data_IF_036148201214
#
_entry.id   IF_036148201214
#
_cell.length_a   1.000
_cell.length_b   1.000
_cell.length_c   1.000
_cell.angle_alpha   90.00
_cell.angle_beta   90.00
_cell.angle_gamma   90.00
#
_symmetry.space_group_name_H-M   'P 1'
#
loop_
_entity.id
_entity.type
_entity.pdbx_description
1 polymer ?
#
# COMPACT_ATOMS: atom_id res chain seq x y z
N UNK A 1 -6.71 -8.39 -14.92
CA UNK A 1 -7.89 -7.89 -14.49
C UNK A 1 -7.93 -6.35 -14.87
N UNK A 2 -8.55 -6.12 -15.70
CA UNK A 2 -8.57 -4.32 -16.28
C UNK A 2 -9.69 -3.99 -15.48
N UNK A 3 -9.49 -2.89 -14.73
CA UNK A 3 -10.62 -2.11 -14.00
C UNK A 3 -11.17 -0.55 -15.07
N UNK A 4 -11.78 -0.08 -15.04
CA UNK A 4 -12.42 1.24 -15.71
C UNK A 4 -12.97 2.11 -14.87
N UNK A 5 -12.13 3.27 -14.72
CA UNK A 5 -11.75 4.07 -13.48
C UNK A 5 -12.68 5.66 -13.93
N UNK A 6 -13.51 5.93 -13.47
CA UNK A 6 -14.27 7.12 -14.01
C UNK A 6 -14.65 7.99 -12.68
N UNK A 7 -14.26 9.82 -12.55
CA UNK A 7 -14.56 10.29 -11.77
C UNK A 7 -15.88 10.85 -11.64
N UNK A 8 -16.62 10.56 -10.53
CA UNK A 8 -18.47 10.58 -10.16
C UNK A 8 -18.60 11.83 -9.63
N UNK A 9 -17.30 12.59 -9.07
CA UNK A 9 -17.80 14.02 -8.41
C UNK A 9 -16.19 14.44 -8.02
N UNK A 10 -16.10 15.25 -7.98
CA UNK A 10 -14.70 16.42 -7.54
C UNK A 10 -13.79 15.64 -5.98
N UNK A 11 -14.39 14.95 -5.42
CA UNK A 11 -13.87 13.76 -4.34
C UNK A 11 -13.92 12.49 -4.49
N UNK A 12 -14.29 11.94 -5.61
CA UNK A 12 -14.51 10.42 -5.71
C UNK A 12 -14.71 9.84 -7.33
N UNK A 13 -14.32 8.78 -6.86
CA UNK A 13 -13.15 7.46 -7.95
C UNK A 13 -15.00 6.92 -7.84
N UNK A 14 -15.05 6.19 -9.12
CA UNK A 14 -15.92 4.68 -9.36
C UNK A 14 -15.05 3.73 -10.03
N UNK A 15 -14.76 2.64 -9.39
CA UNK A 15 -13.77 1.95 -10.52
C UNK A 15 -14.87 0.63 -11.06
N UNK A 16 -14.59 0.51 -12.44
CA UNK A 16 -15.46 -0.71 -12.60
C UNK A 16 -14.96 -1.68 -12.84
N UNK A 17 -15.29 -3.10 -12.75
CA UNK A 17 -14.45 -4.41 -12.95
C UNK A 17 -15.10 -4.77 -14.70
N UNK A 18 -14.62 -5.58 -14.98
CA UNK A 18 -14.76 -6.52 -16.42
C UNK A 18 -16.26 -7.47 -15.90
N UNK A 19 -16.88 -7.78 -14.37
CA UNK A 19 -17.67 -8.67 -14.38
C UNK A 19 -18.77 -7.50 -13.67
N UNK A 20 -18.54 -6.07 -14.62
CA UNK A 20 -19.84 -5.11 -13.40
C UNK A 20 -20.15 -4.25 -12.10
N UNK A 21 -19.09 -4.95 -11.24
CA UNK A 21 -18.59 -4.56 -10.06
C UNK A 21 -18.53 -3.60 -10.29
N UNK A 22 -19.02 -2.24 -8.44
CA UNK A 22 -18.47 -1.19 -8.84
C UNK A 22 -17.72 -0.74 -7.33
N UNK A 23 -16.98 0.02 -7.76
CA UNK A 23 -16.31 0.11 -6.00
C UNK A 23 -16.11 1.44 -5.76
N UNK A 24 -16.30 2.63 -5.05
CA UNK A 24 -16.30 4.13 -4.75
C UNK A 24 -14.97 4.27 -4.13
N UNK A 25 -14.41 5.09 -4.11
CA UNK A 25 -13.20 5.43 -3.83
C UNK A 25 -12.97 6.96 -3.19
N UNK A 26 -13.69 7.47 -2.04
CA UNK A 26 -12.97 9.01 -1.70
C UNK A 26 -11.89 9.29 -2.28
N UNK A 27 -11.70 10.59 -2.47
CA UNK A 27 -10.00 11.01 -3.19
C UNK A 27 -9.54 11.81 -1.83
N UNK A 28 -10.21 12.41 -1.05
CA UNK A 28 -9.73 12.55 0.24
C UNK A 28 -8.89 11.32 1.12
N UNK A 29 -9.72 10.24 1.13
CA UNK A 29 -8.44 9.11 1.63
C UNK A 29 -7.32 9.05 0.63
N UNK A 30 -7.20 9.27 -0.38
CA UNK A 30 -6.38 9.03 -1.70
C UNK A 30 -5.60 10.06 -1.10
N UNK A 31 -5.62 11.62 -0.79
CA UNK A 31 -4.70 12.32 -0.47
C UNK A 31 -3.70 12.35 1.02
N UNK A 32 -4.71 11.96 1.82
CA UNK A 32 -4.43 11.09 3.35
C UNK A 32 -3.14 10.10 3.05
N UNK A 33 -3.21 9.08 2.04
CA UNK A 33 -2.27 8.03 1.85
C UNK A 33 -1.12 8.70 1.06
N UNK A 34 -1.33 9.68 0.33
CA UNK A 34 -0.02 10.38 -1.11
C UNK A 34 0.49 10.87 0.52
N UNK A 35 1.48 10.49 1.15
CA UNK A 35 2.65 11.34 1.55
C UNK A 35 3.35 12.03 0.09
N UNK A 36 3.63 12.88 -0.05
CA UNK A 36 4.18 14.10 -0.88
C UNK A 36 5.73 13.15 -0.89
N UNK A 37 5.65 12.46 -2.28
CA UNK A 37 7.27 11.56 -3.00
C UNK A 37 8.56 12.99 -2.13
N UNK A 38 9.08 12.47 -1.51
CA UNK A 38 10.40 13.05 -0.71
C UNK A 38 10.94 13.56 -2.05
N UNK A 39 10.96 14.62 -2.32
CA UNK A 39 12.09 14.97 -3.38
C UNK A 39 13.73 14.85 -3.58
N UNK A 40 13.81 14.79 -2.14
CA UNK A 40 15.14 15.06 -1.56
C UNK A 40 15.89 13.84 -1.14
N UNK A 41 15.17 12.57 -1.64
CA UNK A 41 15.68 10.99 -1.12
C UNK A 41 16.87 11.47 -2.30
N UNK A 42 18.20 11.79 -1.74
CA UNK A 42 19.45 10.66 -2.18
C UNK A 42 19.57 9.35 -2.47
N UNK A 43 19.62 8.87 -3.33
CA UNK A 43 19.53 7.02 -3.56
C UNK A 43 20.52 6.43 -3.10
N UNK A 44 21.37 7.26 -2.35
CA UNK A 44 22.26 6.60 -1.14
C UNK A 44 21.54 6.60 0.28
N UNK A 45 20.44 7.05 0.27
CA UNK A 45 19.97 6.91 1.93
C UNK A 45 18.74 6.07 2.12
N UNK A 46 18.35 5.17 1.08
CA UNK A 46 17.64 4.09 0.91
C UNK A 46 18.36 3.18 2.07
N UNK A 47 17.94 2.61 2.73
CA UNK A 47 18.24 1.53 3.32
C UNK A 47 18.75 0.31 2.94
N UNK A 48 19.67 0.14 1.67
CA UNK A 48 20.49 -1.27 1.33
C UNK A 48 19.69 -2.42 1.69
N UNK A 49 18.49 -2.78 2.34
CA UNK A 49 18.18 -3.94 2.41
C UNK A 49 17.30 -3.83 0.94
N UNK A 50 17.70 -5.03 0.26
CA UNK A 50 16.68 -5.41 -0.71
C UNK A 50 15.41 -5.70 -0.17
N UNK A 51 14.61 -5.59 -1.15
CA UNK A 51 13.00 -6.22 -1.06
C UNK A 51 12.78 -7.41 -0.11
N UNK A 52 13.85 -8.15 -0.85
CA UNK A 52 13.78 -9.55 -0.16
C UNK A 52 14.15 -9.50 1.42
N UNK A 53 15.44 -8.84 1.68
CA UNK A 53 16.17 -8.96 3.18
C UNK A 53 15.02 -7.99 3.88
N UNK A 54 14.42 -7.39 3.33
CA UNK A 54 13.18 -6.50 4.05
C UNK A 54 11.62 -7.70 4.34
N UNK A 55 11.79 -7.67 3.55
CA UNK A 55 10.59 -9.60 3.86
C UNK A 55 10.94 -10.70 4.52
N UNK A 56 12.19 -10.73 4.83
CA UNK A 56 12.92 -11.36 5.84
C UNK A 56 13.42 -11.10 6.66
N UNK A 57 13.61 -9.95 7.41
CA UNK A 57 12.96 -9.17 8.66
C UNK A 57 11.73 -9.45 9.76
N UNK A 58 10.84 -8.87 8.67
CA UNK A 58 9.55 -9.13 8.92
C UNK A 58 9.35 -10.14 9.11
N UNK A 59 9.52 -11.22 8.38
CA UNK A 59 8.90 -12.70 8.70
C UNK A 59 9.58 -13.06 9.78
N UNK A 60 10.71 -12.55 10.37
CA UNK A 60 11.41 -12.80 11.60
C UNK A 60 11.04 -12.71 12.88
N UNK A 61 10.45 -10.62 12.72
CA UNK A 61 9.75 -10.37 13.87
C UNK A 61 8.37 -10.85 13.75
N UNK A 62 7.33 -11.65 12.84
CA UNK A 62 6.41 -12.07 13.21
C UNK A 62 6.37 -13.29 14.25
N UNK A 63 7.74 -14.19 13.61
CA UNK A 63 7.62 -15.35 14.55
C UNK A 63 8.34 -15.35 15.93
N UNK A 64 9.18 -13.70 16.32
CA UNK A 64 9.32 -13.83 17.44
C UNK A 64 8.61 -13.34 18.39
N UNK A 65 7.18 -12.70 17.47
CA UNK A 65 6.49 -12.02 18.09
C UNK A 65 5.21 -13.02 18.55
N UNK A 66 5.04 -13.71 17.95
CA UNK A 66 4.47 -15.50 17.89
C UNK A 66 4.80 -16.29 18.93
N UNK A 67 6.18 -16.74 18.98
CA UNK A 67 6.43 -17.17 20.12
C UNK A 67 6.60 -16.14 21.84
N UNK A 68 6.67 -15.32 21.50
CA UNK A 68 6.81 -14.30 22.79
C UNK A 68 5.26 -14.14 23.29
N UNK A 69 4.33 -14.53 22.41
CA UNK A 69 2.61 -14.63 22.49
C UNK A 69 2.11 -15.96 23.15
N UNK A 70 2.95 -16.97 22.22
CA UNK A 70 2.46 -18.28 23.13
C UNK A 70 1.25 -18.76 21.92
N UNK A 71 1.64 -18.03 20.55
CA UNK A 71 0.47 -18.28 19.41
C UNK A 71 1.32 -19.35 18.61
N UNK A 72 2.02 -19.68 19.18
CA UNK A 72 2.69 -21.13 18.46
C UNK A 72 4.03 -22.15 19.30
#
# INVERSE_FOLDING_TARGET
MNFSVVAIADDRLEATNEAGQRFTFPIDELHATRKAPRTDVKVGTLPVATPLRTLELARKAAEDYAIAHGLI
#
